data_IF_584385648890
#
_entry.id   IF_584385648890
#
_cell.length_a   1.000
_cell.length_b   1.000
_cell.length_c   1.000
_cell.angle_alpha   90.00
_cell.angle_beta   90.00
_cell.angle_gamma   90.00
#
_symmetry.space_group_name_H-M   'P 1'
#
loop_
_entity.id
_entity.type
_entity.pdbx_description
1 polymer ?
#
# COMPACT_ATOMS: atom_id res chain seq x y z
N UNK A 1 80.91 -7.79 13.90
CA UNK A 1 80.30 -8.21 14.86
C UNK A 1 79.02 -7.35 14.85
N UNK A 2 77.25 -7.81 14.61
CA UNK A 2 76.54 -7.23 15.63
C UNK A 2 76.26 -5.54 15.32
N UNK A 3 74.93 -5.16 14.72
CA UNK A 3 73.78 -5.78 14.52
C UNK A 3 72.92 -5.37 13.86
N UNK A 4 71.52 -5.99 14.00
CA UNK A 4 70.79 -6.06 12.63
C UNK A 4 69.65 -4.43 12.55
N UNK A 5 68.93 -3.88 11.37
CA UNK A 5 67.76 -4.06 10.95
C UNK A 5 66.79 -3.19 11.85
N UNK A 6 65.56 -2.69 11.03
CA UNK A 6 65.45 -2.23 9.98
C UNK A 6 64.44 -0.78 10.00
N UNK A 7 64.04 0.02 8.48
CA UNK A 7 63.26 0.80 8.23
C UNK A 7 61.82 0.93 9.03
N UNK A 8 61.48 2.34 9.55
CA UNK A 8 59.97 2.47 9.51
C UNK A 8 59.74 3.59 8.76
N UNK A 9 59.04 3.50 7.40
CA UNK A 9 57.97 4.14 6.94
C UNK A 9 56.99 4.81 7.40
N UNK A 10 57.04 6.17 7.15
CA UNK A 10 55.70 7.01 8.44
C UNK A 10 54.64 6.39 7.48
N UNK A 11 53.48 5.58 8.27
CA UNK A 11 52.34 5.51 8.07
C UNK A 11 51.84 6.68 7.99
N UNK A 12 50.50 6.79 7.31
CA UNK A 12 49.67 8.01 7.05
C UNK A 12 48.34 7.21 8.44
N UNK A 13 48.39 8.11 9.43
CA UNK A 13 47.52 7.90 10.58
C UNK A 13 46.02 8.30 9.49
N UNK A 14 45.38 7.71 9.00
CA UNK A 14 44.22 7.52 8.85
C UNK A 14 43.28 7.65 9.98
N UNK A 15 42.94 8.75 10.51
CA UNK A 15 41.95 9.20 11.62
C UNK A 15 40.81 9.00 11.64
N UNK A 16 40.00 7.57 12.24
CA UNK A 16 38.89 6.76 12.23
C UNK A 16 38.55 7.32 13.22
N UNK A 17 38.06 8.67 13.31
CA UNK A 17 37.20 9.35 14.51
C UNK A 17 35.47 8.29 13.94
N UNK A 18 35.82 7.68 15.72
CA UNK A 18 34.47 6.89 16.06
C UNK A 18 34.00 7.76 16.04
N UNK A 19 32.60 8.44 15.54
CA UNK A 19 31.52 9.44 16.01
C UNK A 19 30.53 8.51 16.90
N UNK A 20 30.37 8.57 18.29
CA UNK A 20 29.46 7.75 19.16
C UNK A 20 28.64 8.48 18.70
N UNK A 21 27.40 7.93 18.23
CA UNK A 21 25.71 8.39 17.83
C UNK A 21 25.36 8.80 19.38
N UNK A 22 25.26 10.83 19.30
CA UNK A 22 24.84 11.66 20.18
C UNK A 22 23.37 10.83 21.26
N UNK A 23 23.11 11.04 22.48
CA UNK A 23 21.35 10.63 22.62
C UNK A 23 19.99 11.17 22.06
N UNK A 24 20.72 12.06 21.46
CA UNK A 24 18.98 12.64 20.40
C UNK A 24 19.70 11.56 19.20
N UNK A 25 20.47 11.19 18.82
CA UNK A 25 20.56 10.28 17.80
C UNK A 25 19.79 8.86 17.50
N UNK A 26 20.04 8.91 19.27
CA UNK A 26 19.99 7.01 19.83
C UNK A 26 18.45 6.97 20.06
N UNK A 27 17.61 7.99 20.56
CA UNK A 27 16.12 8.19 21.12
C UNK A 27 15.82 8.44 19.58
N UNK A 28 16.07 9.35 18.43
CA UNK A 28 15.03 9.66 17.31
C UNK A 28 15.54 7.85 16.55
N UNK A 29 16.29 7.47 16.75
CA UNK A 29 16.46 5.81 16.26
C UNK A 29 15.74 4.72 17.21
N UNK A 30 15.56 5.21 18.30
CA UNK A 30 14.95 4.18 18.91
C UNK A 30 13.14 4.63 19.25
N UNK A 31 13.02 5.81 18.41
CA UNK A 31 11.77 6.21 18.49
C UNK A 31 11.70 5.95 16.76
N UNK A 32 12.15 5.71 15.86
CA UNK A 32 11.80 5.22 14.51
C UNK A 32 11.76 3.41 14.64
N UNK A 33 12.26 2.86 15.61
CA UNK A 33 12.13 1.16 15.83
C UNK A 33 10.58 1.42 16.98
N UNK A 34 9.80 1.75 17.12
CA UNK A 34 8.73 1.32 17.94
C UNK A 34 7.52 1.84 17.07
N UNK A 35 7.36 3.12 15.86
CA UNK A 35 6.57 3.47 15.48
C UNK A 35 6.00 2.35 14.20
N UNK A 36 4.52 2.87 14.58
CA UNK A 36 3.52 2.00 13.69
C UNK A 36 3.65 2.66 12.04
N UNK A 37 4.74 1.55 11.02
CA UNK A 37 5.05 3.00 9.82
C UNK A 37 3.81 2.13 8.94
N UNK A 38 2.71 1.87 9.20
CA UNK A 38 1.80 1.60 8.28
C UNK A 38 0.88 2.94 8.06
N UNK A 39 1.08 2.81 6.57
CA UNK A 39 -0.15 4.40 5.75
C UNK A 39 -1.19 4.45 7.05
N UNK A 40 -1.78 5.19 6.36
CA UNK A 40 -3.48 6.18 6.62
C UNK A 40 -4.13 4.84 6.21
N UNK A 41 -5.00 4.48 6.83
CA UNK A 41 -6.58 4.19 6.46
C UNK A 41 -6.87 4.67 4.45
N UNK A 42 -7.42 3.58 3.99
CA UNK A 42 -7.68 4.25 2.51
C UNK A 42 -9.33 5.10 2.87
N UNK A 43 -9.94 4.86 4.11
CA UNK A 43 -11.04 5.96 4.31
C UNK A 43 -10.40 7.58 4.97
N UNK A 44 -9.41 7.39 5.44
CA UNK A 44 -8.98 8.51 6.07
C UNK A 44 -9.07 10.04 5.13
N UNK A 45 -8.72 10.96 5.90
CA UNK A 45 -9.19 12.21 5.16
C UNK A 45 -7.72 12.54 4.28
N UNK A 46 -6.78 12.11 4.89
CA UNK A 46 -5.50 12.17 4.07
C UNK A 46 -5.34 11.27 3.04
N UNK A 47 -5.54 9.90 3.46
CA UNK A 47 -5.69 9.40 1.82
C UNK A 47 -6.57 9.58 0.73
N UNK A 48 -7.52 10.49 1.14
CA UNK A 48 -8.82 11.06 0.18
C UNK A 48 -7.96 11.86 -0.67
N UNK A 49 -7.06 12.74 0.51
CA UNK A 49 -6.40 14.17 0.07
C UNK A 49 -5.69 13.78 -1.26
N UNK A 50 -4.77 12.84 -0.68
CA UNK A 50 -3.31 12.43 -1.90
C UNK A 50 -4.63 11.77 -3.29
N UNK A 51 -5.42 11.09 -2.87
CA UNK A 51 -5.85 10.63 -4.12
C UNK A 51 -6.58 11.43 -4.87
N UNK A 52 -7.34 12.67 -4.39
CA UNK A 52 -7.33 13.70 -5.43
C UNK A 52 -6.73 14.37 -5.89
N UNK A 53 -5.32 14.44 -5.16
CA UNK A 53 -4.28 15.42 -5.79
C UNK A 53 -3.93 14.32 -6.98
N UNK A 54 -3.81 13.21 -6.87
CA UNK A 54 -3.26 12.35 -7.80
C UNK A 54 -4.25 11.94 -9.04
N UNK A 55 -5.48 12.00 -8.74
CA UNK A 55 -6.83 12.33 -9.40
C UNK A 55 -6.48 13.70 -10.47
N UNK A 56 -6.45 14.88 -9.86
CA UNK A 56 -6.55 16.18 -10.40
C UNK A 56 -5.47 16.04 -11.72
N UNK A 57 -3.69 14.92 -11.39
CA UNK A 57 -3.00 15.09 -12.43
C UNK A 57 -3.29 13.79 -13.48
N UNK A 58 -3.85 12.96 -13.75
CA UNK A 58 -4.84 12.00 -14.17
C UNK A 58 -5.67 12.38 -15.07
N UNK A 59 -7.14 12.95 -14.67
CA UNK A 59 -8.17 13.78 -15.61
C UNK A 59 -8.20 14.77 -14.80
N UNK A 60 -8.77 15.81 -15.96
CA UNK A 60 -9.14 16.98 -15.92
C UNK A 60 -10.15 16.98 -15.53
N UNK A 61 -11.48 16.71 -15.56
CA UNK A 61 -12.76 16.54 -15.34
C UNK A 61 -13.31 15.71 -14.61
N UNK A 62 -14.30 16.36 -13.41
CA UNK A 62 -15.33 15.23 -13.12
C UNK A 62 -16.46 15.35 -13.98
N UNK A 63 -17.41 14.14 -14.05
CA UNK A 63 -18.30 14.02 -15.07
C UNK A 63 -19.61 14.58 -14.54
N UNK A 64 -20.62 15.48 -14.74
CA UNK A 64 -21.57 15.50 -14.16
C UNK A 64 -22.69 14.47 -14.39
N UNK A 65 -22.28 13.28 -15.58
CA UNK A 65 -23.03 12.56 -15.11
C UNK A 65 -22.37 10.97 -14.67
N UNK A 66 -23.23 10.09 -13.99
CA UNK A 66 -22.97 9.17 -13.49
C UNK A 66 -22.91 8.00 -14.33
N UNK A 67 -23.47 7.85 -15.45
CA UNK A 67 -23.54 7.36 -16.35
C UNK A 67 -22.48 7.15 -17.16
N UNK A 68 -22.45 5.62 -17.41
CA UNK A 68 -20.87 5.08 -18.58
C UNK A 68 -20.55 3.71 -17.93
N UNK A 69 -19.38 3.89 -18.65
CA UNK A 69 -18.69 2.78 -18.61
C UNK A 69 -17.47 3.27 -17.28
N UNK A 70 -17.03 2.66 -16.32
CA UNK A 70 -15.90 3.05 -15.53
C UNK A 70 -14.88 1.79 -15.52
N UNK A 71 -13.56 2.04 -15.82
CA UNK A 71 -12.68 1.10 -15.69
C UNK A 71 -11.73 1.10 -14.20
N UNK A 72 -11.16 0.46 -13.74
CA UNK A 72 -10.12 0.63 -12.94
C UNK A 72 -9.49 1.07 -13.38
N UNK A 73 -8.92 2.41 -12.84
CA UNK A 73 -7.77 3.44 -13.39
C UNK A 73 -6.22 2.78 -12.20
N UNK A 74 -5.20 2.41 -13.62
CA UNK A 74 -4.26 1.28 -13.27
C UNK A 74 -3.51 2.24 -13.80
N UNK A 75 -3.30 3.16 -14.90
CA UNK A 75 -2.51 4.07 -15.14
C UNK A 75 -2.44 5.34 -14.67
N UNK A 76 -3.36 5.17 -13.57
CA UNK A 76 -3.14 6.36 -12.71
C UNK A 76 -2.59 6.86 -11.38
N UNK A 77 -1.35 7.38 -11.06
CA UNK A 77 -0.78 7.21 -9.95
C UNK A 77 0.68 5.83 -10.74
N UNK A 78 1.82 5.66 -9.33
CA UNK A 78 2.55 5.25 -9.21
C UNK A 78 2.29 3.81 -7.96
N UNK A 79 2.72 2.86 -8.29
CA UNK A 79 2.41 1.78 -7.26
C UNK A 79 4.18 1.64 -7.18
N UNK A 80 4.51 1.60 -5.90
CA UNK A 80 6.00 0.57 -5.60
C UNK A 80 5.95 1.06 -4.09
N UNK A 81 7.13 0.25 -3.32
CA UNK A 81 7.58 -0.42 -2.10
C UNK A 81 7.03 1.25 -0.96
N UNK A 82 6.84 2.15 -1.28
CA UNK A 82 6.32 3.17 -0.21
C UNK A 82 4.71 3.03 0.03
N UNK A 83 3.92 2.71 -0.93
CA UNK A 83 2.63 1.98 -1.20
C UNK A 83 2.65 1.21 0.19
N UNK A 84 3.49 0.60 0.52
CA UNK A 84 3.18 -0.21 2.24
C UNK A 84 3.30 0.48 3.32
N UNK A 85 3.98 1.74 3.07
CA UNK A 85 4.01 2.61 4.67
C UNK A 85 3.72 4.00 4.25
N UNK A 86 3.16 3.84 3.17
CA UNK A 86 2.73 5.76 3.24
C UNK A 86 1.51 5.51 2.33
N UNK A 87 0.74 6.55 1.98
CA UNK A 87 -0.62 6.84 1.37
C UNK A 87 -0.26 6.41 0.00
N UNK A 88 -0.97 5.36 -0.61
CA UNK A 88 -0.53 4.84 -2.17
C UNK A 88 -1.98 5.49 -3.06
N UNK A 89 -1.61 6.48 -3.49
CA UNK A 89 -2.27 7.21 -4.70
C UNK A 89 -2.83 6.62 -5.87
N UNK A 90 -2.76 5.29 -5.91
CA UNK A 90 -3.18 4.56 -6.95
C UNK A 90 -4.31 3.58 -6.81
N UNK A 91 -4.66 2.70 -7.62
CA UNK A 91 -5.80 1.69 -7.70
C UNK A 91 -4.69 0.67 -7.13
N UNK A 92 -5.55 0.36 -5.91
CA UNK A 92 -4.71 -1.22 -5.40
C UNK A 92 -5.59 -1.94 -4.95
N UNK A 93 -5.59 -3.28 -4.93
CA UNK A 93 -6.04 -4.50 -3.64
C UNK A 93 -5.44 -4.96 -2.15
N UNK A 94 -5.72 -5.03 -0.99
CA UNK A 94 -5.36 -5.41 -0.34
C UNK A 94 -5.77 -5.60 0.90
N UNK A 95 -4.87 -5.76 2.59
CA UNK A 95 -5.68 -5.86 3.11
C UNK A 95 -4.84 -4.71 4.40
N UNK A 96 -5.17 -4.69 5.78
CA UNK A 96 -4.82 -4.09 6.82
C UNK A 96 -5.25 -5.16 8.32
N UNK A 97 -4.35 -5.40 8.63
CA UNK A 97 -3.97 -6.48 9.36
C UNK A 97 -3.56 -5.41 11.49
N UNK A 98 -4.16 -5.34 12.52
CA UNK A 98 -3.67 -4.56 13.66
C UNK A 98 -3.07 -5.79 14.26
N UNK A 99 -2.56 -6.24 14.88
CA UNK A 99 -1.99 -6.99 15.11
C UNK A 99 -0.95 -6.01 16.53
N UNK A 100 -1.68 -6.78 17.69
CA UNK A 100 -0.66 -6.87 18.99
C UNK A 100 0.19 -7.77 19.63
N UNK A 101 1.65 -7.30 19.72
CA UNK A 101 2.95 -8.14 20.08
C UNK A 101 3.29 -7.81 21.29
N UNK A 102 2.76 -8.97 22.05
CA UNK A 102 3.17 -8.91 23.98
C UNK A 102 4.85 -8.53 23.83
N UNK A 103 5.33 -7.33 24.39
CA UNK A 103 6.22 -6.73 24.80
C UNK A 103 7.27 -6.09 23.56
N UNK A 104 6.12 -5.69 22.24
CA UNK A 104 6.56 -4.34 21.34
C UNK A 104 5.61 -3.72 20.97
N UNK A 105 4.27 -3.93 21.88
CA UNK A 105 3.40 -3.27 21.04
C UNK A 105 2.53 -3.14 19.98
N UNK A 106 1.51 -2.48 19.37
CA UNK A 106 0.13 -2.40 18.39
C UNK A 106 1.54 -2.58 16.87
N UNK A 107 1.16 -3.13 15.90
CA UNK A 107 1.83 -2.67 14.75
C UNK A 107 0.71 -3.23 13.79
N UNK A 108 0.34 -2.35 12.66
CA UNK A 108 -0.41 -2.79 11.49
C UNK A 108 0.39 -2.88 10.62
N UNK A 109 -0.32 -4.53 10.29
CA UNK A 109 0.36 -4.97 9.06
C UNK A 109 -0.10 -4.50 7.67
N UNK A 110 0.33 -4.31 6.43
CA UNK A 110 -0.30 -4.04 5.34
C UNK A 110 0.16 -4.81 4.33
N UNK A 111 -0.69 -5.30 3.09
CA UNK A 111 -0.29 -6.09 2.43
C UNK A 111 -1.08 -5.83 0.77
N UNK A 112 0.00 -4.97 -0.05
CA UNK A 112 -1.25 -4.74 -1.12
C UNK A 112 -0.67 -5.35 -2.78
N UNK A 113 -1.83 -4.95 -3.76
CA UNK A 113 -1.22 -5.78 -5.02
C UNK A 113 -1.65 -4.34 -6.35
N UNK A 114 -0.71 -3.76 -7.02
CA UNK A 114 -1.57 -2.89 -8.05
C UNK A 114 -2.47 -3.73 -9.03
N UNK A 115 -2.37 -4.86 -9.41
CA UNK A 115 -2.58 -5.79 -10.39
C UNK A 115 -4.29 -5.63 -10.01
N UNK A 116 -5.09 -5.17 -10.05
CA UNK A 116 -5.96 -4.68 -10.45
C UNK A 116 -7.09 -4.38 -11.40
N UNK A 117 -8.45 -5.24 -11.98
CA UNK A 117 -8.60 -4.80 -13.27
C UNK A 117 -10.38 -5.42 -12.78
N UNK A 118 -10.99 -4.38 -13.54
CA UNK A 118 -12.32 -4.69 -13.85
C UNK A 118 -12.86 -3.39 -14.49
N UNK A 119 -14.23 -3.35 -14.38
CA UNK A 119 -14.97 -2.71 -15.41
C UNK A 119 -16.56 -2.74 -14.55
N UNK A 120 -16.81 -0.99 -14.29
CA UNK A 120 -18.57 -1.19 -14.35
C UNK A 120 -19.53 -0.22 -15.17
N UNK A 121 -20.69 -0.83 -15.62
CA UNK A 121 -21.32 -0.13 -15.73
C UNK A 121 -22.25 0.64 -15.28
N UNK A 122 -22.87 1.71 -15.52
CA UNK A 122 -23.74 2.40 -14.72
C UNK A 122 -24.77 2.98 -16.02
N UNK A 123 -26.03 2.26 -15.97
CA UNK A 123 -27.08 2.43 -16.80
C UNK A 123 -27.97 3.60 -15.87
N UNK A 124 -28.55 4.54 -16.38
CA UNK A 124 -29.49 5.03 -15.64
C UNK A 124 -29.78 5.30 -14.17
N UNK A 125 -28.51 5.82 -13.68
CA UNK A 125 -27.98 5.54 -12.50
C UNK A 125 -27.91 4.62 -11.27
N UNK A 126 -28.06 2.98 -11.97
CA UNK A 126 -27.92 2.03 -11.19
C UNK A 126 -26.66 1.32 -12.46
N UNK A 127 -26.19 0.80 -11.33
CA UNK A 127 -25.27 -0.76 -11.48
C UNK A 127 -26.13 -1.97 -11.03
N UNK A 128 -26.71 -2.25 -12.61
CA UNK A 128 -27.40 -3.80 -12.03
C UNK A 128 -26.20 -4.82 -11.77
N UNK A 129 -26.80 -6.04 -10.64
CA UNK A 129 -26.36 -7.00 -10.75
C UNK A 129 -26.58 -8.41 -11.92
N UNK A 130 -25.72 -8.75 -12.07
CA UNK A 130 -25.68 -9.87 -13.20
C UNK A 130 -24.96 -10.88 -13.13
N UNK A 131 -25.35 -12.39 -13.08
CA UNK A 131 -23.65 -13.26 -12.65
C UNK A 131 -22.67 -13.25 -13.38
N UNK A 132 -21.82 -13.09 -12.43
CA UNK A 132 -20.56 -12.49 -13.11
C UNK A 132 -20.17 -11.17 -13.16
N UNK A 133 -21.21 -10.11 -13.24
CA UNK A 133 -20.76 -9.05 -13.66
C UNK A 133 -21.72 -7.67 -13.08
N UNK A 134 -21.30 -6.52 -12.48
CA UNK A 134 -19.76 -6.56 -12.53
C UNK A 134 -18.82 -7.10 -11.57
N UNK A 135 -17.60 -7.13 -11.90
CA UNK A 135 -16.61 -7.82 -11.54
C UNK A 135 -14.90 -6.95 -11.55
N UNK A 136 -14.93 -7.69 -10.22
CA UNK A 136 -13.58 -6.83 -10.11
C UNK A 136 -12.28 -7.91 -9.64
N UNK A 137 -11.34 -8.33 -10.06
CA UNK A 137 -10.30 -9.43 -10.53
C UNK A 137 -9.15 -8.62 -9.68
N UNK A 138 -8.24 -9.17 -9.03
CA UNK A 138 -7.24 -9.16 -8.34
C UNK A 138 -6.01 -10.02 -9.13
N UNK A 139 -5.04 -10.15 -8.80
CA UNK A 139 -4.16 -11.16 -8.72
C UNK A 139 -3.19 -10.58 -7.57
N UNK A 140 -3.43 -11.81 -6.86
CA UNK A 140 -3.14 -12.07 -5.55
C UNK A 140 -2.10 -13.19 -5.89
N UNK A 141 -1.28 -13.60 -6.68
CA UNK A 141 -0.35 -13.93 -6.83
C UNK A 141 1.12 -12.55 -6.40
N UNK A 142 0.58 -11.16 -7.17
CA UNK A 142 1.48 -9.98 -6.86
C UNK A 142 1.49 -9.53 -5.28
N UNK A 143 0.39 -10.19 -4.55
CA UNK A 143 -0.08 -9.51 -3.18
C UNK A 143 1.74 -9.06 -2.51
N UNK A 144 2.35 -7.99 -1.62
CA UNK A 144 3.21 -8.05 -1.21
C UNK A 144 3.00 -6.97 0.47
N UNK A 145 3.77 -7.41 0.79
CA UNK A 145 4.01 -6.97 1.92
C UNK A 145 5.61 -5.83 2.71
N UNK A 146 5.46 -5.25 3.75
CA UNK A 146 7.06 -4.82 4.29
C UNK A 146 7.99 -5.81 4.13
N UNK A 147 7.48 -7.14 4.46
CA UNK A 147 8.77 -8.09 4.77
C UNK A 147 8.49 -9.36 4.18
N UNK A 148 9.68 -9.94 3.06
CA UNK A 148 9.63 -11.02 2.09
C UNK A 148 9.40 -12.75 2.97
N UNK A 149 9.47 -12.63 4.33
CA UNK A 149 9.42 -13.86 5.14
C UNK A 149 8.02 -13.69 4.85
N UNK A 150 6.81 -12.94 5.55
CA UNK A 150 5.44 -12.87 5.55
C UNK A 150 5.02 -12.82 4.03
N UNK A 151 5.18 -12.15 2.96
CA UNK A 151 4.96 -12.51 1.68
C UNK A 151 5.42 -14.35 0.95
N UNK A 152 6.22 -14.90 2.12
CA UNK A 152 6.25 -16.39 1.29
C UNK A 152 5.47 -16.92 2.17
N UNK A 153 5.00 -16.30 3.57
CA UNK A 153 3.87 -17.33 4.43
C UNK A 153 2.54 -17.05 3.98
N UNK A 154 1.85 -15.49 3.18
CA UNK A 154 0.82 -15.51 2.84
C UNK A 154 0.81 -16.43 1.29
N UNK A 155 1.93 -16.30 0.99
CA UNK A 155 2.00 -17.33 -0.63
C UNK A 155 2.00 -18.99 -0.54
N UNK A 156 2.20 -19.46 0.46
CA UNK A 156 2.13 -20.69 0.82
C UNK A 156 1.81 -21.34 1.93
N UNK A 157 1.37 -20.58 2.92
CA UNK A 157 1.03 -21.03 4.36
C UNK A 157 -0.29 -20.40 4.64
N UNK A 158 -0.67 -19.30 4.48
CA UNK A 158 -2.06 -18.15 4.83
C UNK A 158 -2.97 -19.01 4.00
N UNK A 159 -3.02 -17.56 3.46
CA UNK A 159 -4.07 -17.27 2.19
C UNK A 159 -3.58 -18.54 1.27
N UNK A 160 -2.60 -18.60 1.20
CA UNK A 160 -2.39 -19.79 -0.27
C UNK A 160 -2.27 -18.99 -1.79
N UNK A 161 -1.41 -17.88 -2.00
CA UNK A 161 -1.73 -17.24 -2.69
C UNK A 161 -1.12 -17.66 -4.44
N UNK A 162 -0.42 -18.63 -3.85
CA UNK A 162 0.27 -19.52 -5.35
C UNK A 162 -0.65 -21.03 -5.52
N UNK A 163 -1.50 -21.34 -4.81
CA UNK A 163 -2.84 -22.14 -4.80
C UNK A 163 -3.92 -21.59 -5.24
N UNK A 164 -3.95 -20.34 -4.72
CA UNK A 164 -5.03 -19.04 -5.11
C UNK A 164 -5.30 -17.78 -5.40
N UNK A 165 -4.16 -17.73 -6.92
CA UNK A 165 -3.88 -16.63 -7.35
C UNK A 165 -4.49 -15.82 -7.82
N UNK A 166 -5.76 -16.04 -7.49
CA UNK A 166 -6.85 -14.58 -8.12
C UNK A 166 -7.86 -14.54 -7.29
N UNK A 167 -8.35 -13.05 -6.72
CA UNK A 167 -9.31 -13.01 -6.17
C UNK A 167 -10.56 -11.93 -6.77
N UNK A 168 -11.67 -12.07 -6.63
CA UNK A 168 -13.17 -11.86 -7.14
C UNK A 168 -13.71 -11.04 -6.16
N UNK A 169 -14.06 -9.58 -6.44
CA UNK A 169 -14.94 -9.09 -5.84
C UNK A 169 -16.16 -8.79 -6.86
N UNK A 170 -17.32 -9.36 -6.47
CA UNK A 170 -18.66 -9.46 -7.30
C UNK A 170 -20.00 -8.58 -6.61
N UNK A 171 -20.76 -7.81 -7.66
CA UNK A 171 -21.85 -6.91 -6.90
C UNK A 171 -23.09 -8.19 -6.58
N UNK A 172 -23.58 -8.10 -5.84
CA UNK A 172 -25.09 -9.39 -5.67
C UNK A 172 -26.04 -8.73 -5.67
N UNK A 173 -26.42 -7.58 -5.57
CA UNK A 173 -27.27 -6.77 -5.52
C UNK A 173 -27.22 -5.65 -6.10
N UNK A 174 -28.23 -5.00 -6.73
CA UNK A 174 -28.00 -3.31 -7.49
C UNK A 174 -27.94 -2.41 -6.71
N UNK A 175 -26.85 -1.39 -7.40
CA UNK A 175 -26.27 0.34 -6.61
C UNK A 175 -27.07 0.67 -7.37
N UNK A 176 -27.55 1.88 -6.77
CA UNK A 176 -28.80 2.86 -7.08
C UNK A 176 -28.13 4.54 -6.78
N UNK A 177 -27.65 5.07 -7.70
CA UNK A 177 -27.05 6.22 -7.97
C UNK A 177 -28.16 7.62 -7.58
N UNK A 178 -29.33 7.46 -7.66
CA UNK A 178 -30.69 8.26 -7.86
C UNK A 178 -30.63 9.13 -6.63
N UNK A 179 -30.43 9.14 -5.85
CA UNK A 179 -30.15 9.90 -4.63
C UNK A 179 -28.44 10.40 -4.65
N UNK A 180 -27.90 11.80 -5.05
CA UNK A 180 -26.66 11.54 -5.31
C UNK A 180 -26.12 11.95 -4.06
N UNK A 181 -26.49 11.74 -2.40
CA UNK A 181 -25.48 11.61 -1.58
C UNK A 181 -24.74 10.78 -1.09
N UNK A 182 -24.91 10.10 -1.82
CA UNK A 182 -23.81 8.54 -2.00
C UNK A 182 -22.81 8.54 -3.07
N UNK A 183 -22.65 9.97 -3.99
CA UNK A 183 -21.57 10.31 -4.58
C UNK A 183 -19.84 11.14 -3.70
N UNK A 184 -20.79 11.71 -2.74
CA UNK A 184 -19.82 12.59 -1.68
C UNK A 184 -19.21 11.66 -0.54
N UNK A 185 -19.65 10.87 -0.12
CA UNK A 185 -19.98 10.30 1.31
C UNK A 185 -18.81 8.81 1.13
N UNK A 186 -19.30 8.48 -0.43
CA UNK A 186 -18.40 6.90 -0.32
C UNK A 186 -18.83 5.75 0.48
N UNK A 187 -19.82 5.42 -0.55
CA UNK A 187 -20.92 3.81 0.42
C UNK A 187 -20.69 3.94 1.39
N UNK A 188 -21.09 4.92 2.37
CA UNK A 188 -21.97 4.24 3.39
C UNK A 188 -23.29 3.32 3.50
N UNK A 189 -23.01 2.57 4.59
CA UNK A 189 -23.84 0.77 4.76
C UNK A 189 -25.47 1.27 4.53
N UNK A 190 -25.93 -0.01 3.84
CA UNK A 190 -27.11 0.00 4.18
C UNK A 190 -27.29 -0.84 5.36
#
# INVERSE_FOLDING_TARGET
MTEENPKKKQAKDHNFRSANPSWSDLISRMVFIIRDTSPASVTSSEAIEARNETLSSCSQKGTEDVNGTWLVATDCGTFDESCLTEVCATSFAGFRIKEELVGVGGKTVVGRTPNVTGALVINEKLINSEPNQPLITVDMASLMTDNAARDNALRNQAIETALFPTATFEIKSPIDFSNETDLAAGFTEM
#
